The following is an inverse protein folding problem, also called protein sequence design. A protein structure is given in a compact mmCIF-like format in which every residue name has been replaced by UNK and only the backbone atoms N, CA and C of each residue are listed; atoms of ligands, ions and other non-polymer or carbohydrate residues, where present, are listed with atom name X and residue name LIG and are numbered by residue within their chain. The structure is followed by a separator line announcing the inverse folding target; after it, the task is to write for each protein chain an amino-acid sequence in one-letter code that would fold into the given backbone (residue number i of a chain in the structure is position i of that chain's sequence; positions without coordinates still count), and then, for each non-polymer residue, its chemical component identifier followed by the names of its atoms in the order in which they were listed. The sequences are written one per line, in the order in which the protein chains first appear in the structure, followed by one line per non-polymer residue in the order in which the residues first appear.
data_IF_318631268127
#
_entry.id   IF_318631268127
#
_cell.length_a   1.000
_cell.length_b   1.000
_cell.length_c   1.000
_cell.angle_alpha   90.00
_cell.angle_beta   90.00
_cell.angle_gamma   90.00
#
_symmetry.space_group_name_H-M   'P 1'
#
loop_
_entity.id
_entity.type
_entity.pdbx_description
1 polymer ?
#
# COMPACT_ATOMS: atom_id res chain seq x y z
N UNK A 1 21.08 -4.74 9.03
CA UNK A 1 20.93 -3.11 9.17
C UNK A 1 22.11 -2.41 9.93
N UNK A 2 22.43 -1.27 9.27
CA UNK A 2 22.98 -0.24 9.94
C UNK A 2 22.76 0.55 10.91
N UNK A 3 22.64 0.82 11.82
CA UNK A 3 22.26 1.66 12.90
C UNK A 3 23.15 3.12 13.27
N UNK A 4 22.90 3.81 12.79
CA UNK A 4 23.33 5.01 12.43
C UNK A 4 22.90 5.72 13.84
N UNK A 5 24.12 5.18 14.79
CA UNK A 5 24.03 6.83 16.19
C UNK A 5 24.10 8.06 16.06
N UNK A 6 24.03 8.93 16.26
CA UNK A 6 24.46 10.43 16.28
C UNK A 6 24.67 10.17 18.45
N UNK A 7 25.77 11.11 18.70
CA UNK A 7 26.28 11.11 19.77
C UNK A 7 26.74 12.74 19.86
N UNK A 8 25.35 13.38 20.92
CA UNK A 8 25.22 15.17 20.43
C UNK A 8 26.18 15.81 21.90
N UNK A 9 27.14 16.33 21.65
CA UNK A 9 27.75 17.03 23.24
C UNK A 9 27.12 18.37 23.27
N UNK A 10 27.39 18.61 24.71
CA UNK A 10 26.75 19.51 25.64
C UNK A 10 26.85 21.12 24.95
N UNK A 11 26.07 21.61 24.74
CA UNK A 11 25.93 22.94 24.14
C UNK A 11 26.18 22.81 22.95
N UNK A 12 26.21 21.84 21.89
CA UNK A 12 25.66 22.20 20.47
C UNK A 12 24.82 22.56 19.72
N UNK A 13 24.02 23.76 19.05
CA UNK A 13 23.17 24.20 18.79
C UNK A 13 22.77 23.55 17.61
N UNK A 14 22.05 22.46 17.02
CA UNK A 14 21.74 22.15 15.85
C UNK A 14 20.87 23.38 15.15
N UNK A 15 21.04 23.54 13.80
CA UNK A 15 19.96 24.77 12.63
C UNK A 15 19.27 23.43 12.54
N UNK A 16 17.93 24.09 12.46
CA UNK A 16 16.24 23.72 11.74
C UNK A 16 17.04 23.09 11.01
N UNK A 17 17.39 23.65 9.99
CA UNK A 17 18.12 23.02 8.08
C UNK A 17 18.59 21.82 8.31
N UNK A 18 19.65 21.62 9.59
CA UNK A 18 20.35 20.30 9.62
C UNK A 18 19.46 19.40 10.11
N UNK A 19 18.54 19.54 11.42
CA UNK A 19 17.24 18.55 11.75
C UNK A 19 16.59 18.41 9.88
N UNK A 20 15.89 18.81 9.24
CA UNK A 20 15.43 18.61 8.32
C UNK A 20 16.27 18.27 6.68
N UNK A 21 17.20 18.61 6.72
CA UNK A 21 18.54 17.49 6.18
C UNK A 21 18.56 16.03 7.09
N UNK A 22 18.70 15.97 7.60
CA UNK A 22 18.91 14.55 8.47
C UNK A 22 17.28 13.91 8.43
N UNK A 23 16.26 14.25 8.55
CA UNK A 23 14.72 13.98 8.31
C UNK A 23 15.08 13.18 6.58
N UNK A 24 15.15 12.06 6.94
CA UNK A 24 14.86 11.30 5.23
C UNK A 24 13.57 11.64 5.01
N UNK A 25 13.80 12.14 3.16
CA UNK A 25 12.71 12.88 2.85
C UNK A 25 11.35 12.11 2.99
N UNK A 26 10.42 12.61 3.95
CA UNK A 26 9.09 11.54 3.92
C UNK A 26 8.23 12.02 3.04
N UNK A 27 8.00 10.75 2.32
CA UNK A 27 7.30 10.93 0.88
C UNK A 27 6.69 11.78 1.18
N UNK A 28 5.83 13.09 0.35
CA UNK A 28 4.20 13.77 0.99
C UNK A 28 3.72 12.44 1.30
N UNK A 29 2.64 12.93 1.97
CA UNK A 29 1.78 12.72 2.86
C UNK A 29 0.50 11.71 1.66
N UNK A 30 0.78 10.46 1.14
CA UNK A 30 -0.02 9.75 1.01
C UNK A 30 -0.72 10.65 -0.28
N UNK A 31 -0.18 10.23 -1.36
CA UNK A 31 -0.87 10.82 -2.64
C UNK A 31 -1.79 9.42 -2.89
N UNK A 32 -2.75 9.08 -2.17
CA UNK A 32 -3.81 9.02 -3.03
C UNK A 32 -3.88 9.69 -4.31
N UNK A 33 -4.04 8.56 -5.46
CA UNK A 33 -3.98 8.96 -6.95
C UNK A 33 -4.28 10.18 -7.14
N UNK A 34 -3.92 11.08 -7.21
CA UNK A 34 -4.02 12.21 -8.04
C UNK A 34 -4.84 11.91 -9.31
N UNK A 35 -5.71 12.09 -9.45
CA UNK A 35 -6.48 12.72 -11.07
C UNK A 35 -5.46 13.57 -11.64
N UNK A 36 -5.02 12.68 -12.61
CA UNK A 36 -3.98 13.34 -13.44
C UNK A 36 -2.99 12.22 -13.84
N UNK A 37 -2.67 12.34 -15.12
CA UNK A 37 -1.94 11.22 -16.04
C UNK A 37 -0.16 11.38 -15.22
N UNK A 38 0.15 10.08 -14.68
CA UNK A 38 1.58 10.19 -14.31
C UNK A 38 2.23 9.94 -15.66
N UNK A 39 2.73 11.74 -15.84
CA UNK A 39 3.06 12.28 -16.97
C UNK A 39 4.78 11.22 -17.58
N UNK A 40 5.04 10.44 -16.84
CA UNK A 40 6.38 9.80 -17.20
C UNK A 40 5.92 8.29 -17.61
N UNK A 41 4.86 7.74 -16.99
CA UNK A 41 4.38 6.64 -17.58
C UNK A 41 2.61 6.46 -18.22
N UNK A 42 2.39 7.60 -18.73
CA UNK A 42 0.95 7.40 -19.10
C UNK A 42 -0.11 6.69 -18.80
N UNK A 43 -0.03 6.63 -17.18
CA UNK A 43 -0.75 6.47 -16.73
C UNK A 43 -1.70 7.08 -15.86
N UNK A 44 -3.79 6.56 -16.12
CA UNK A 44 -4.57 7.39 -15.11
C UNK A 44 -4.63 7.14 -14.05
N UNK A 45 -4.40 8.13 -13.35
CA UNK A 45 -4.66 7.91 -11.66
C UNK A 45 -5.79 7.17 -11.65
N UNK A 46 -5.98 6.61 -10.44
CA UNK A 46 -6.82 5.91 -9.96
C UNK A 46 -7.99 7.10 -9.39
N UNK A 47 -9.26 7.33 -9.74
CA UNK A 47 -10.38 8.09 -8.32
C UNK A 47 -10.34 7.21 -6.72
N UNK A 48 -9.27 7.23 -6.41
CA UNK A 48 -9.22 6.66 -4.96
C UNK A 48 -10.47 7.35 -4.05
N UNK A 49 -10.60 8.74 -4.16
CA UNK A 49 -11.89 9.31 -3.05
C UNK A 49 -13.06 8.90 -3.04
N UNK A 50 -13.55 8.78 -4.74
CA UNK A 50 -14.93 8.14 -4.78
C UNK A 50 -14.97 6.75 -4.57
N UNK A 51 -13.95 5.80 -5.26
CA UNK A 51 -13.70 4.78 -4.20
C UNK A 51 -13.77 4.41 -2.95
N UNK A 52 -13.38 5.71 -2.25
CA UNK A 52 -13.72 5.63 -0.75
C UNK A 52 -14.52 5.73 0.01
N UNK A 53 -15.32 6.53 -0.96
CA UNK A 53 -16.79 6.77 -0.56
C UNK A 53 -18.00 5.56 -0.64
N UNK A 54 -17.64 4.80 -1.73
CA UNK A 54 -18.72 3.72 -1.44
C UNK A 54 -18.08 2.32 -0.81
N UNK A 55 -16.90 2.85 0.10
CA UNK A 55 -16.55 1.18 0.98
C UNK A 55 -17.46 1.48 2.12
N UNK A 56 -17.48 0.17 2.21
CA UNK A 56 -17.60 0.00 4.08
C UNK A 56 -17.05 0.05 4.97
N UNK A 57 -17.43 0.80 5.94
CA UNK A 57 -16.80 1.16 7.26
C UNK A 57 -15.57 -0.07 7.92
N UNK A 58 -15.93 -1.33 7.67
CA UNK A 58 -14.89 -2.00 7.71
C UNK A 58 -13.77 -2.29 6.57
N UNK A 59 -14.53 -2.23 5.35
CA UNK A 59 -13.51 -2.15 4.14
C UNK A 59 -12.52 -0.98 4.57
N UNK A 60 -12.64 0.25 4.24
CA UNK A 60 -12.60 1.49 4.40
C UNK A 60 -11.07 1.40 5.63
N UNK A 61 -11.42 0.85 6.77
CA UNK A 61 -10.91 0.89 7.96
C UNK A 61 -9.65 -0.13 7.72
N UNK A 62 -10.23 -1.25 7.06
CA UNK A 62 -8.94 -2.33 6.91
C UNK A 62 -7.94 -1.68 5.51
N UNK A 63 -8.29 -1.10 4.45
CA UNK A 63 -7.13 -0.30 3.82
C UNK A 63 -6.66 0.53 4.13
N UNK A 64 -6.75 1.43 4.78
CA UNK A 64 -6.17 2.52 6.14
C UNK A 64 -5.49 1.88 7.16
N UNK A 65 -5.63 0.59 7.53
CA UNK A 65 -4.41 -0.22 8.29
C UNK A 65 -3.57 -0.65 7.39
N UNK A 66 -3.91 -1.46 6.21
CA UNK A 66 -2.91 -1.74 5.50
C UNK A 66 -2.00 -0.73 4.85
N UNK A 67 -2.58 0.60 4.78
CA UNK A 67 -1.84 1.61 3.96
C UNK A 67 -0.69 1.76 5.05
N UNK A 68 -1.20 2.01 6.40
CA UNK A 68 -0.09 2.43 7.67
C UNK A 68 1.06 1.43 7.74
N UNK A 69 0.52 -0.48 7.99
CA UNK A 69 1.52 -1.03 7.72
C UNK A 69 2.47 -1.86 6.62
N UNK A 70 2.23 -1.04 5.40
CA UNK A 70 2.79 -1.31 3.97
C UNK A 70 3.75 -1.02 3.87
N UNK A 71 5.04 -2.03 3.66
CA UNK A 71 6.91 -0.96 3.37
C UNK A 71 6.07 -0.33 2.25
N UNK A 72 6.61 0.81 2.04
CA UNK A 72 6.41 1.87 1.66
C UNK A 72 7.69 2.09 -0.25
N UNK A 73 8.09 0.42 -0.34
CA UNK A 73 8.73 0.85 -1.52
C UNK A 73 8.10 -0.24 -2.03
N UNK A 74 7.46 -1.61 -1.40
CA UNK A 74 6.81 -2.49 -2.03
C UNK A 74 5.23 -2.23 -2.36
N UNK A 75 5.11 -1.15 -1.48
CA UNK A 75 3.40 -1.27 -1.25
C UNK A 75 2.69 -2.69 -0.52
N UNK A 76 3.55 -3.73 -0.12
CA UNK A 76 3.30 -4.78 0.67
C UNK A 76 2.85 -4.18 2.17
N UNK A 77 1.50 -4.94 2.56
CA UNK A 77 1.58 -4.72 4.21
C UNK A 77 1.61 -5.96 4.27
N UNK A 78 1.99 -6.43 5.94
CA UNK A 78 1.44 -7.81 6.75
C UNK A 78 0.24 -7.39 7.63
N UNK A 79 -0.22 -8.28 7.41
CA UNK A 79 -1.91 -8.25 8.46
C UNK A 79 -1.86 -9.72 9.15
N UNK A 80 -0.92 -10.33 10.23
CA UNK A 80 -1.23 -11.28 11.12
C UNK A 80 -2.91 -11.64 11.13
N UNK A 81 -3.29 -12.89 10.48
CA UNK A 81 -4.42 -13.53 11.01
C UNK A 81 -4.77 -14.48 11.29
N UNK A 82 -3.87 -14.98 11.66
CA UNK A 82 -3.37 -16.69 12.55
C UNK A 82 -4.24 -16.73 13.65
N UNK A 83 -4.37 -15.86 14.83
CA UNK A 83 -4.49 -15.77 15.71
C UNK A 83 -5.90 -15.16 15.99
N UNK A 84 -6.54 -14.97 14.75
CA UNK A 84 -7.94 -13.98 15.04
C UNK A 84 -8.82 -14.83 15.46
N UNK A 85 -9.86 -14.57 16.07
CA UNK A 85 -10.98 -15.10 16.59
C UNK A 85 -12.16 -15.52 15.06
N UNK A 86 -12.83 -16.64 14.82
CA UNK A 86 -13.11 -16.97 13.55
C UNK A 86 -14.17 -15.67 12.90
N UNK A 87 -15.01 -15.08 13.88
CA UNK A 87 -15.95 -13.83 13.52
C UNK A 87 -14.84 -12.83 13.32
N UNK A 88 -14.23 -12.54 13.83
CA UNK A 88 -12.87 -11.13 12.98
C UNK A 88 -12.34 -11.52 11.63
N UNK A 89 -11.63 -13.41 11.68
CA UNK A 89 -11.35 -13.50 10.52
C UNK A 89 -12.61 -13.20 9.40
N UNK A 90 -13.78 -13.80 9.22
CA UNK A 90 -14.92 -13.46 8.57
C UNK A 90 -15.28 -11.90 8.29
N UNK A 91 -15.10 -11.53 9.36
CA UNK A 91 -14.45 -9.96 8.88
C UNK A 91 -14.22 -9.00 8.19
N UNK A 92 -12.92 -9.75 8.38
CA UNK A 92 -11.51 -8.91 7.55
C UNK A 92 -12.14 -9.78 6.17
N UNK A 93 -12.14 -11.02 6.19
CA UNK A 93 -12.23 -11.78 4.84
C UNK A 93 -13.25 -11.09 3.72
N UNK A 94 -14.68 -10.63 4.51
CA UNK A 94 -15.98 -9.99 3.46
C UNK A 94 -14.99 -7.98 3.16
N UNK A 95 -14.08 -7.48 4.53
CA UNK A 95 -13.86 -6.13 3.84
C UNK A 95 -12.80 -6.50 2.79
N UNK A 96 -11.89 -7.74 2.78
CA UNK A 96 -11.13 -8.06 1.73
C UNK A 96 -11.23 -8.18 0.61
N UNK A 97 -12.42 -8.54 0.58
CA UNK A 97 -13.20 -9.06 -0.96
C UNK A 97 -13.71 -7.63 -1.44
N UNK A 98 -14.20 -6.74 -0.77
CA UNK A 98 -14.63 -5.72 -1.06
C UNK A 98 -13.69 -4.93 -1.77
N UNK A 99 -12.58 -4.58 -1.04
CA UNK A 99 -11.16 -4.02 -1.66
C UNK A 99 -10.30 -4.62 -3.02
N UNK A 100 -10.64 -6.20 -2.70
CA UNK A 100 -9.68 -6.51 -3.99
C UNK A 100 -11.02 -6.78 -5.15
N UNK A 101 -12.19 -6.44 -5.26
CA UNK A 101 -13.53 -6.02 -6.37
C UNK A 101 -12.98 -4.57 -6.67
N UNK A 102 -13.11 -3.75 -5.54
CA UNK A 102 -12.51 -2.60 -6.26
C UNK A 102 -11.49 -2.13 -6.46
N UNK A 103 -10.19 -3.18 -6.57
CA UNK A 103 -9.00 -3.12 -7.38
C UNK A 103 -8.27 -2.58 -6.36
N UNK A 104 -8.56 -2.09 -5.19
CA UNK A 104 -7.37 -1.26 -4.39
C UNK A 104 -6.31 -2.01 -3.55
N UNK A 105 -6.62 -3.45 -3.24
CA UNK A 105 -5.91 -4.44 -2.62
C UNK A 105 -5.52 -5.95 -3.64
N UNK A 106 -4.83 -6.56 -3.14
CA UNK A 106 -4.83 -7.80 -3.75
C UNK A 106 -3.74 -8.69 -3.00
N UNK A 107 -4.10 -10.03 -2.72
CA UNK A 107 -3.48 -11.13 -1.23
C UNK A 107 -2.35 -11.40 -2.70
N UNK A 108 -0.98 -11.18 -1.82
CA UNK A 108 0.13 -11.38 -2.51
C UNK A 108 0.56 -12.56 -2.12
N UNK A 109 0.51 -13.05 -0.63
CA UNK A 109 0.62 -14.06 -0.10
C UNK A 109 -0.07 -13.96 1.16
N UNK A 110 -0.23 -15.74 1.95
CA UNK A 110 -0.67 -15.61 3.07
C UNK A 110 -0.81 -14.48 4.26
N UNK A 111 -1.78 -13.67 4.65
CA UNK A 111 -1.85 -12.36 5.22
C UNK A 111 -0.52 -11.33 4.49
N UNK A 112 -0.27 -11.52 3.60
CA UNK A 112 0.33 -10.57 2.41
C UNK A 112 -0.49 -9.84 1.65
N UNK A 113 -0.68 -8.59 1.57
CA UNK A 113 -1.55 -8.07 1.00
C UNK A 113 -0.46 -6.69 0.03
N UNK A 114 -0.60 -7.03 -0.85
CA UNK A 114 -0.57 -5.88 -1.93
C UNK A 114 -1.37 -4.53 -2.40
N UNK A 115 -0.65 -3.29 -2.21
CA UNK A 115 -1.49 -2.16 -2.23
C UNK A 115 -1.17 -1.47 -4.16
N UNK A 116 -2.55 -1.29 -4.38
CA UNK A 116 -2.28 -1.30 -5.91
C UNK A 116 -1.40 0.17 -5.94
N UNK A 117 -0.60 0.14 -6.89
CA UNK A 117 0.27 1.27 -7.39
C UNK A 117 -0.38 2.33 -7.25
N UNK A 118 -1.94 2.60 -8.07
CA UNK A 118 -2.43 3.60 -8.71
C UNK A 118 -2.91 4.61 -7.52
N UNK A 119 -3.74 3.31 -6.75
CA UNK A 119 -4.21 3.92 -5.24
C UNK A 119 -3.59 4.28 -4.73
N UNK A 120 -2.30 3.95 -4.35
CA UNK A 120 -1.39 4.57 -3.35
C UNK A 120 -0.08 4.36 -4.07
N UNK A 121 0.81 5.39 -4.47
CA UNK A 121 1.87 5.83 -4.72
C UNK A 121 3.14 4.98 -3.70
N UNK A 122 4.01 3.89 -4.11
CA UNK A 122 5.01 3.76 -4.08
C UNK A 122 6.04 4.76 -3.38
N UNK A 123 7.10 4.75 -2.87
CA UNK A 123 8.00 5.44 -3.04
C UNK A 123 8.74 5.75 -4.73
N UNK A 124 9.39 6.95 -5.43
CA UNK A 124 9.68 7.32 -6.55
C UNK A 124 9.93 6.34 -7.58
N UNK A 125 10.89 5.48 -7.07
CA UNK A 125 11.47 4.65 -8.21
C UNK A 125 11.19 3.29 -8.19
N UNK A 126 10.23 3.04 -7.53
CA UNK A 126 9.49 1.93 -7.12
C UNK A 126 8.32 1.28 -7.70
N UNK A 127 7.59 2.03 -8.55
CA UNK A 127 6.33 2.44 -9.32
C UNK A 127 6.23 0.95 -10.23
N UNK A 128 7.49 1.23 -11.33
CA UNK A 128 7.08 0.27 -12.40
C UNK A 128 7.03 -1.22 -12.03
N UNK A 129 8.02 -1.47 -10.39
CA UNK A 129 8.28 -3.09 -9.87
C UNK A 129 7.03 -3.66 -9.51
N UNK A 130 6.48 -2.21 -8.72
CA UNK A 130 5.57 -2.25 -8.15
C UNK A 130 3.84 -2.79 -9.10
N UNK A 131 3.88 -1.97 -10.03
CA UNK A 131 3.02 -2.32 -11.15
C UNK A 131 3.20 -3.81 -11.78
N UNK A 132 4.04 -4.07 -12.20
CA UNK A 132 4.42 -5.07 -12.79
C UNK A 132 4.00 -6.09 -12.05
N UNK A 133 4.34 -6.21 -11.02
CA UNK A 133 3.88 -7.62 -9.58
C UNK A 133 2.38 -7.18 -9.81
N UNK A 134 1.13 -5.94 -9.57
CA UNK A 134 0.56 -5.93 -9.01
C UNK A 134 -0.42 -6.83 -10.49
N UNK A 135 0.14 -6.27 -11.37
CA UNK A 135 -0.47 -7.14 -12.72
C UNK A 135 -0.48 -8.53 -12.76
N UNK A 136 0.94 -8.69 -12.43
CA UNK A 136 1.42 -10.16 -12.69
C UNK A 136 0.36 -11.12 -11.69
N UNK A 137 -0.10 -10.55 -10.88
CA UNK A 137 -1.07 -11.59 -9.71
C UNK A 137 -2.25 -11.38 -10.27
N UNK A 138 -2.86 -10.00 -10.58
CA UNK A 138 -4.29 -10.02 -11.13
C UNK A 138 -4.28 -10.77 -12.39
N UNK A 139 -3.82 -10.79 -13.79
CA UNK A 139 -3.53 -12.15 -14.66
C UNK A 139 -3.65 -13.25 -13.92
N UNK A 140 -2.66 -13.66 -13.30
CA UNK A 140 -2.76 -15.41 -12.75
C UNK A 140 -4.05 -15.36 -12.24
N UNK A 141 -4.51 -14.22 -11.44
CA UNK A 141 -5.84 -14.82 -10.51
C UNK A 141 -6.68 -15.08 -11.46
N UNK A 142 -7.35 -13.94 -12.93
CA UNK A 142 -8.08 -13.91 -13.67
C UNK A 142 -7.44 -15.40 -14.65
N UNK A 143 -6.69 -15.81 -14.76
CA UNK A 143 -6.22 -17.55 -15.22
C UNK A 143 -7.10 -18.44 -14.82
N UNK A 144 -6.91 -18.11 -13.22
CA UNK A 144 -7.17 -19.47 -12.57
C UNK A 144 -8.35 -19.70 -12.35
N UNK A 145 -9.15 -18.12 -12.29
CA UNK A 145 -10.84 -18.36 -13.06
C UNK A 145 -11.41 -18.64 -13.82
N UNK A 146 -10.59 -18.08 -14.82
CA UNK A 146 -11.38 -18.88 -16.59
C UNK A 146 -10.78 -20.51 -16.49
N UNK A 147 -9.54 -21.00 -15.95
CA UNK A 147 -9.61 -22.50 -16.49
C UNK A 147 -10.22 -23.22 -15.26
N UNK A 148 -10.99 -23.70 -15.95
CA UNK A 148 -12.53 -24.80 -15.39
C UNK A 148 -12.07 -25.64 -16.41
N UNK A 149 -11.21 -26.80 -15.97
CA UNK A 149 -11.36 -27.80 -16.99
C UNK A 149 -12.32 -28.71 -16.82
N UNK A 150 -13.31 -29.17 -17.81
CA UNK A 150 -14.41 -29.82 -18.17
C UNK A 150 -14.22 -30.77 -17.61
#
# INVERSE_FOLDING_TARGET
MAIISATLEENQVLSIKDLVDAALPIPPYNCIGRYGMLKQHKIDGFPTDLVMQELSKDASHLFWNLVHLRDIETNIAYLPSSNLPKHKKDKLYKAYKELEKKVLVVRYKQENYLINPKAVLPMFKGFDRVWDLWVGIRVKKLLEHNYKPN
#
